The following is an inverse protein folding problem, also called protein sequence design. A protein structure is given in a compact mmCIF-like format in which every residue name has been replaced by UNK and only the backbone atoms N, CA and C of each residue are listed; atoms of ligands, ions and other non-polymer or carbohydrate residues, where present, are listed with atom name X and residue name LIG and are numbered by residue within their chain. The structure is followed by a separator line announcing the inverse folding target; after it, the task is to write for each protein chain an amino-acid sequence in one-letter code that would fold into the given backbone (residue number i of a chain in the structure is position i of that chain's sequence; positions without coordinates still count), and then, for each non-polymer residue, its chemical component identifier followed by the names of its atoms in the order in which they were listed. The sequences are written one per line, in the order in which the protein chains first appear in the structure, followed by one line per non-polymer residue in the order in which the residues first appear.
data_IF_190322283407
#
_entry.id   IF_190322283407
#
_cell.length_a   1.000
_cell.length_b   1.000
_cell.length_c   1.000
_cell.angle_alpha   90.00
_cell.angle_beta   90.00
_cell.angle_gamma   90.00
#
_symmetry.space_group_name_H-M   'P 1'
#
loop_
_entity.id
_entity.type
_entity.pdbx_description
1 polymer ?
#
# COMPACT_ATOMS: atom_id res chain seq x y z
N UNK A 1 -10.15 -0.24 15.37
CA UNK A 1 -10.29 -0.97 14.47
C UNK A 1 -10.98 -0.27 13.12
N UNK A 2 -10.39 0.15 12.13
CA UNK A 2 -11.53 0.48 11.02
C UNK A 2 -11.47 -0.21 10.22
N UNK A 3 -12.44 -0.54 9.28
CA UNK A 3 -13.15 -1.41 8.72
C UNK A 3 -13.48 -0.66 7.18
N UNK A 4 -12.95 -1.16 6.13
CA UNK A 4 -13.23 -0.32 4.73
C UNK A 4 -13.71 -1.21 4.09
N UNK A 5 -14.79 -1.38 3.43
CA UNK A 5 -15.39 -1.88 2.47
C UNK A 5 -15.28 -1.23 0.86
N UNK A 6 -14.72 -2.26 0.05
CA UNK A 6 -14.29 -2.02 -1.19
C UNK A 6 -15.36 -3.15 -2.13
N UNK A 7 -16.14 -2.29 -3.27
CA UNK A 7 -16.11 -3.12 -4.56
C UNK A 7 -14.43 -3.89 -5.21
N UNK A 8 -15.07 -4.87 -5.99
CA UNK A 8 -13.82 -5.04 -6.92
C UNK A 8 -13.03 -3.91 -7.51
N UNK A 9 -13.85 -3.06 -8.71
CA UNK A 9 -13.18 -1.91 -8.92
C UNK A 9 -12.27 -1.07 -8.17
N UNK A 10 -12.80 -0.74 -7.15
CA UNK A 10 -12.22 0.29 -6.17
C UNK A 10 -11.35 0.09 -5.53
N UNK A 11 -11.14 -1.48 -5.35
CA UNK A 11 -9.99 -2.34 -4.72
C UNK A 11 -8.85 -2.47 -5.95
N UNK A 12 -9.16 -2.78 -6.84
CA UNK A 12 -8.11 -2.51 -7.90
C UNK A 12 -7.49 -1.16 -8.43
N UNK A 13 -8.27 -0.14 -7.94
CA UNK A 13 -7.50 1.40 -8.31
C UNK A 13 -7.37 1.84 -7.17
N UNK A 14 -7.30 1.09 -6.10
CA UNK A 14 -6.65 1.16 -4.91
C UNK A 14 -5.57 0.84 -4.51
N UNK A 15 -5.27 -0.37 -5.60
CA UNK A 15 -4.26 -1.17 -5.59
C UNK A 15 -3.04 -0.21 -6.62
N UNK A 16 -3.53 -0.26 -7.26
CA UNK A 16 -2.89 0.81 -8.51
C UNK A 16 -2.04 1.51 -8.21
N UNK A 17 -3.00 2.48 -7.47
CA UNK A 17 -2.63 4.09 -6.91
C UNK A 17 -1.43 3.56 -6.32
N UNK A 18 -1.53 2.96 -5.25
CA UNK A 18 -0.25 2.45 -3.89
C UNK A 18 0.88 1.99 -5.09
N UNK A 19 0.73 1.11 -6.04
CA UNK A 19 1.76 0.49 -6.28
C UNK A 19 2.47 1.69 -6.78
N UNK A 20 1.86 2.84 -7.26
CA UNK A 20 3.01 3.54 -8.26
C UNK A 20 2.89 4.75 -7.31
N UNK A 21 2.28 4.97 -6.15
CA UNK A 21 3.06 5.89 -5.12
C UNK A 21 4.08 5.26 -4.11
N UNK A 22 3.83 3.55 -4.15
CA UNK A 22 5.43 3.03 -3.50
C UNK A 22 6.69 2.82 -4.57
N UNK A 23 6.44 3.30 -5.69
CA UNK A 23 7.53 3.06 -6.32
C UNK A 23 8.01 4.72 -6.93
N UNK A 24 7.13 5.94 -6.37
CA UNK A 24 7.92 7.54 -6.30
C UNK A 24 8.39 7.62 -5.40
N UNK A 25 8.05 6.93 -4.22
CA UNK A 25 9.20 7.20 -2.93
C UNK A 25 9.85 6.03 -2.70
N UNK A 26 9.97 5.38 -3.24
CA UNK A 26 11.38 4.49 -3.47
C UNK A 26 12.53 5.23 -4.48
N UNK A 27 12.03 5.62 -5.45
CA UNK A 27 13.25 6.94 -5.87
C UNK A 27 13.12 8.00 -4.98
N UNK A 28 12.44 8.68 -4.17
CA UNK A 28 12.24 9.48 -3.22
C UNK A 28 13.30 9.46 -2.40
N UNK A 29 13.28 8.42 -1.95
CA UNK A 29 13.79 7.66 -0.22
C UNK A 29 15.38 7.48 -1.07
N UNK A 30 15.99 7.37 -2.22
CA UNK A 30 16.98 7.00 -2.90
C UNK A 30 17.66 8.07 -3.21
N UNK A 31 17.05 9.49 -3.31
CA UNK A 31 17.38 10.96 -3.65
C UNK A 31 17.52 11.60 -2.06
N UNK A 32 16.68 11.32 -0.99
CA UNK A 32 17.04 12.02 -0.22
C UNK A 32 17.98 11.65 0.75
N UNK A 33 19.02 12.95 0.85
CA UNK A 33 20.19 12.86 1.76
C UNK A 33 19.70 13.11 2.78
N UNK A 34 18.92 13.95 3.53
CA UNK A 34 18.51 14.37 5.07
C UNK A 34 17.73 12.83 6.04
N UNK A 35 18.55 12.38 6.59
CA UNK A 35 18.40 11.41 7.10
C UNK A 35 16.59 11.33 8.05
N UNK A 36 16.33 12.33 8.25
CA UNK A 36 15.40 11.95 9.50
C UNK A 36 13.68 12.40 8.58
N UNK A 37 14.30 12.88 7.15
CA UNK A 37 12.99 12.90 6.32
C UNK A 37 13.25 11.51 5.53
N UNK A 38 14.39 10.88 5.29
CA UNK A 38 14.51 9.48 4.50
C UNK A 38 13.36 8.29 5.42
N UNK A 39 13.92 8.38 6.71
CA UNK A 39 12.88 7.42 7.70
C UNK A 39 11.46 7.92 7.86
N UNK A 40 11.30 8.80 7.62
CA UNK A 40 9.91 9.16 7.16
C UNK A 40 9.19 8.67 6.03
N UNK A 41 9.97 8.94 4.88
CA UNK A 41 9.58 8.34 3.70
C UNK A 41 9.30 6.95 3.75
N UNK A 42 10.62 5.57 4.49
CA UNK A 42 10.54 4.93 4.23
C UNK A 42 9.19 4.38 5.38
N UNK A 43 8.75 4.82 6.31
CA UNK A 43 8.26 4.53 7.47
C UNK A 43 6.59 4.16 6.40
N UNK A 44 6.74 5.66 5.70
CA UNK A 44 5.14 6.00 4.62
C UNK A 44 5.44 4.85 3.58
N UNK A 45 6.16 4.33 2.81
CA UNK A 45 6.03 3.16 2.09
C UNK A 45 5.69 2.02 2.90
N UNK A 46 6.19 1.82 3.97
CA UNK A 46 5.95 0.21 4.76
C UNK A 46 4.52 0.18 5.57
N UNK A 47 4.06 1.68 5.24
CA UNK A 47 2.25 1.53 5.75
C UNK A 47 1.53 1.53 4.50
N UNK A 48 2.23 1.88 3.39
CA UNK A 48 1.44 1.70 1.87
C UNK A 48 1.65 0.20 1.62
N UNK A 49 2.97 -0.24 1.70
CA UNK A 49 3.19 -1.76 1.59
C UNK A 49 2.25 -2.74 2.37
N UNK A 50 2.05 -2.49 3.62
CA UNK A 50 0.91 -3.41 4.69
C UNK A 50 -0.67 -3.20 4.14
N UNK A 51 -1.16 -2.19 3.86
CA UNK A 51 -1.74 -1.96 2.99
C UNK A 51 -2.31 -2.43 1.50
N UNK A 52 -1.33 -2.22 0.59
CA UNK A 52 -1.50 -3.38 -0.38
C UNK A 52 -1.32 -4.61 0.00
N UNK A 53 -0.71 -4.91 0.90
CA UNK A 53 -0.89 -6.62 0.57
C UNK A 53 -2.10 -7.42 1.58
N UNK A 54 -2.49 -6.44 2.34
CA UNK A 54 -4.10 -6.54 3.26
C UNK A 54 -5.41 -6.28 2.13
N UNK A 55 -5.29 -5.60 0.66
CA UNK A 55 -5.86 -5.81 -0.52
C UNK A 55 -5.47 -6.74 -1.00
N UNK A 56 -4.68 -7.47 -0.92
CA UNK A 56 -4.04 -8.74 -2.12
C UNK A 56 -4.58 -9.84 -0.93
N UNK A 57 -5.12 -10.04 0.42
CA UNK A 57 -5.50 -11.08 0.96
C UNK A 57 -6.63 -11.57 1.36
N UNK A 58 -7.69 -10.45 0.17
CA UNK A 58 -9.20 -10.77 0.05
C UNK A 58 -9.80 -11.85 -0.76
N UNK A 59 -9.01 -12.89 -1.66
CA UNK A 59 -9.18 -13.86 -1.86
C UNK A 59 -8.89 -14.89 -0.68
N UNK A 60 -10.06 -15.41 0.05
CA UNK A 60 -10.36 -17.06 -0.34
C UNK A 60 -11.49 -16.90 1.11
N UNK A 61 -12.62 -16.90 0.73
CA UNK A 61 -13.77 -17.58 1.58
C UNK A 61 -13.96 -18.42 0.65
N UNK A 62 -13.86 -19.83 1.28
CA UNK A 62 -14.82 -21.09 0.43
C UNK A 62 -15.95 -20.47 0.62
N UNK A 63 -16.46 -20.52 -0.40
CA UNK A 63 -18.00 -20.42 -0.76
C UNK A 63 -18.86 -21.82 -0.41
N UNK A 64 -19.32 -21.93 1.20
CA UNK A 64 -19.67 -23.14 1.37
C UNK A 64 -20.43 -23.87 0.40
N UNK A 65 -19.50 -25.52 0.30
CA UNK A 65 -20.62 -26.45 -0.37
C UNK A 65 -20.20 -28.01 -0.01
#
# INVERSE_FOLDING_TARGET
MIQLTLIEEEREVLFDILENDIAELRMEISDTHRKEYREMLKHRESLMKSIQQKLQQTEVEPAAA
#
